data_IF_379271431466
#
_entry.id   IF_379271431466
#
_cell.length_a   1.000
_cell.length_b   1.000
_cell.length_c   1.000
_cell.angle_alpha   90.00
_cell.angle_beta   90.00
_cell.angle_gamma   90.00
#
_symmetry.space_group_name_H-M   'P 1'
#
loop_
_entity.id
_entity.type
_entity.pdbx_description
1 polymer ?
#
# COMPACT_ATOMS: atom_id res chain seq x y z
N UNK A 1 -5.96 15.41 -7.45
CA UNK A 1 -4.59 14.48 -6.88
C UNK A 1 -5.72 13.87 -6.19
N UNK A 2 -4.78 12.89 -5.37
CA UNK A 2 -5.10 12.01 -4.14
C UNK A 2 -6.13 12.98 -2.58
N UNK A 3 -5.73 13.81 -2.78
CA UNK A 3 -5.80 14.86 -1.32
C UNK A 3 -7.08 15.88 -1.95
N UNK A 4 -7.56 16.15 -3.42
CA UNK A 4 -8.25 17.13 -4.21
C UNK A 4 -9.66 16.35 -4.06
N UNK A 5 -9.80 15.30 -4.58
CA UNK A 5 -10.47 14.08 -4.94
C UNK A 5 -11.10 14.15 -3.18
N UNK A 6 -10.01 13.60 -1.89
CA UNK A 6 -10.76 13.32 -0.66
C UNK A 6 -11.48 14.90 0.07
N UNK A 7 -10.64 15.20 -0.42
CA UNK A 7 -11.02 16.82 0.84
C UNK A 7 -11.65 18.16 -0.23
N UNK A 8 -11.71 18.51 -1.28
CA UNK A 8 -11.64 19.14 -1.90
C UNK A 8 -13.18 19.08 -2.76
N UNK A 9 -12.94 17.75 -3.12
CA UNK A 9 -14.43 17.13 -4.09
C UNK A 9 -15.02 16.06 -2.90
N UNK A 10 -14.94 16.57 -1.80
CA UNK A 10 -15.64 15.39 -0.63
C UNK A 10 -16.36 13.97 -1.54
N UNK A 11 -15.24 13.20 -2.03
CA UNK A 11 -15.13 11.66 -2.48
C UNK A 11 -16.63 11.74 -3.20
N UNK A 12 -17.14 12.73 -3.77
CA UNK A 12 -18.68 12.58 -5.34
C UNK A 12 -18.38 12.26 -6.36
N UNK A 13 -16.85 12.40 -6.91
CA UNK A 13 -17.02 11.84 -8.57
C UNK A 13 -16.91 10.43 -8.03
N UNK A 14 -17.60 9.70 -9.06
CA UNK A 14 -17.03 8.01 -9.28
C UNK A 14 -15.80 7.62 -9.77
N UNK A 15 -15.19 6.87 -8.96
CA UNK A 15 -13.68 6.23 -8.84
C UNK A 15 -13.73 5.57 -10.02
N UNK A 16 -12.87 5.74 -10.85
CA UNK A 16 -12.60 4.45 -12.49
C UNK A 16 -11.23 4.00 -11.96
N UNK A 17 -10.38 4.61 -11.33
CA UNK A 17 -9.01 3.75 -10.87
C UNK A 17 -8.61 4.73 -10.29
N UNK A 18 -7.07 4.07 -10.03
CA UNK A 18 -5.45 4.96 -9.11
C UNK A 18 -4.59 4.55 -10.33
N UNK A 19 -3.63 5.76 -10.06
CA UNK A 19 -2.52 5.60 -10.62
C UNK A 19 -1.35 6.92 -9.60
N UNK A 20 -0.35 5.93 -9.87
CA UNK A 20 0.66 6.29 -8.59
C UNK A 20 2.17 6.59 -9.75
N UNK A 21 1.84 8.27 -9.43
CA UNK A 21 2.75 9.20 -10.60
C UNK A 21 4.40 8.96 -10.11
N UNK A 22 5.37 8.29 -10.45
CA UNK A 22 6.56 7.87 -10.29
C UNK A 22 6.88 6.56 -9.77
N UNK A 23 5.81 5.57 -9.69
CA UNK A 23 6.29 4.73 -9.02
C UNK A 23 6.58 3.34 -9.57
N UNK A 24 7.17 3.75 -10.99
CA UNK A 24 8.04 3.03 -11.86
C UNK A 24 9.27 3.29 -11.51
N UNK A 25 10.01 4.64 -11.34
CA UNK A 25 10.77 4.83 -10.99
C UNK A 25 11.41 4.69 -9.52
N UNK A 26 10.29 4.34 -8.40
CA UNK A 26 10.46 4.31 -6.96
C UNK A 26 11.34 3.32 -6.44
N UNK A 27 12.07 3.76 -5.45
CA UNK A 27 12.94 2.31 -4.95
C UNK A 27 12.65 2.65 -3.27
N UNK A 28 12.77 1.39 -3.01
CA UNK A 28 12.64 1.09 -1.41
C UNK A 28 13.74 2.19 -0.44
N UNK A 29 12.99 2.97 0.31
CA UNK A 29 14.03 3.33 1.68
C UNK A 29 14.97 2.23 1.80
N UNK A 30 16.09 3.06 2.17
CA UNK A 30 17.13 2.34 2.90
C UNK A 30 16.62 1.53 4.21
N UNK A 31 16.70 -0.05 4.02
CA UNK A 31 16.63 -1.22 4.93
C UNK A 31 15.39 -1.38 5.08
N UNK A 32 14.46 -0.73 4.37
CA UNK A 32 12.92 -1.24 3.63
C UNK A 32 13.12 -3.18 3.76
N UNK A 33 13.40 -3.45 2.34
CA UNK A 33 13.56 -4.73 2.11
C UNK A 33 14.51 -5.77 3.11
N UNK A 34 15.41 -5.40 3.60
CA UNK A 34 16.18 -5.78 5.18
C UNK A 34 15.49 -6.18 6.15
N UNK A 35 14.53 -4.64 6.45
CA UNK A 35 13.76 -5.44 7.53
C UNK A 35 12.62 -6.14 7.23
N UNK A 36 12.27 -6.33 5.94
CA UNK A 36 11.25 -7.69 5.49
C UNK A 36 11.98 -8.86 5.45
N UNK A 37 12.93 -9.12 4.39
CA UNK A 37 13.94 -9.72 4.37
C UNK A 37 14.05 -10.45 6.29
N UNK A 38 14.57 -10.00 7.75
CA UNK A 38 14.76 -10.23 8.96
C UNK A 38 13.43 -9.95 9.43
N UNK A 39 12.50 -10.00 9.15
CA UNK A 39 10.98 -10.38 10.02
C UNK A 39 10.78 -11.85 9.84
N UNK A 40 10.14 -12.44 10.91
CA UNK A 40 9.98 -13.50 11.56
C UNK A 40 8.50 -13.89 10.30
N UNK A 41 7.70 -12.43 10.63
CA UNK A 41 6.30 -12.65 10.56
C UNK A 41 6.31 -10.77 9.65
N UNK A 42 5.07 -10.93 8.30
CA UNK A 42 4.92 -9.49 8.13
C UNK A 42 3.28 -9.56 8.23
N UNK A 43 2.87 -7.82 9.11
CA UNK A 43 1.31 -7.99 9.23
C UNK A 43 1.32 -6.71 8.59
N UNK A 44 0.04 -6.81 7.57
CA UNK A 44 -0.43 -5.74 6.88
C UNK A 44 -1.70 -5.18 7.78
N UNK A 45 -1.29 -4.09 8.66
CA UNK A 45 -2.60 -3.70 9.05
C UNK A 45 -3.70 -3.07 8.43
N UNK A 46 -4.91 -2.96 8.89
CA UNK A 46 -6.22 -2.64 8.86
C UNK A 46 -6.12 -1.15 7.69
N UNK A 47 -5.51 -1.22 6.67
CA UNK A 47 -5.41 0.70 5.94
C UNK A 47 -6.47 0.51 4.92
N UNK A 48 -6.38 1.11 4.10
CA UNK A 48 -7.25 1.27 3.23
C UNK A 48 -6.71 0.92 1.77
N UNK A 49 -7.09 -0.25 1.65
CA UNK A 49 -6.14 -0.66 0.61
C UNK A 49 -5.51 -0.26 -0.68
N UNK A 50 -6.61 0.50 -1.36
CA UNK A 50 -5.90 1.18 -2.62
C UNK A 50 -5.11 2.11 -2.59
N UNK A 51 -5.63 2.80 -1.15
CA UNK A 51 -4.58 4.52 -1.59
C UNK A 51 -3.43 4.63 -0.10
N UNK A 52 -3.43 3.70 0.91
CA UNK A 52 -2.36 2.79 1.56
C UNK A 52 -1.79 2.16 1.37
N UNK A 53 -1.92 1.01 1.18
CA UNK A 53 -1.12 -0.12 0.91
C UNK A 53 -0.82 -0.63 -0.36
N UNK A 54 -1.67 -0.70 -1.68
CA UNK A 54 -1.31 -1.00 -2.90
C UNK A 54 0.10 0.17 -3.40
N UNK A 55 -0.04 1.52 -2.75
CA UNK A 55 1.37 2.46 -3.35
C UNK A 55 2.40 1.59 -2.79
N UNK A 56 3.04 1.20 -1.61
CA UNK A 56 3.63 0.62 -0.81
C UNK A 56 4.38 -0.92 -1.52
N UNK A 57 2.99 -1.54 -2.00
CA UNK A 57 3.73 -2.68 -2.77
C UNK A 57 3.96 -2.37 -4.22
N UNK A 58 3.69 -1.51 -4.32
CA UNK A 58 3.81 -0.68 -5.80
C UNK A 58 5.67 -0.62 -6.32
N UNK A 59 6.09 -0.03 -4.70
CA UNK A 59 7.47 0.33 -5.46
C UNK A 59 8.42 -1.00 -5.45
N UNK A 60 9.42 -0.97 -6.35
CA UNK A 60 9.68 -1.68 -6.65
C UNK A 60 10.77 -3.32 -5.78
N UNK A 61 10.10 -4.16 -6.04
CA UNK A 61 11.03 -4.84 -4.66
C UNK A 61 9.91 -5.81 -3.65
N UNK A 62 9.39 -4.31 -3.78
CA UNK A 62 8.52 -4.65 -1.86
C UNK A 62 7.41 -5.53 -1.79
N UNK A 63 6.90 -5.75 -2.98
CA UNK A 63 5.50 -6.93 -2.70
C UNK A 63 6.75 -8.18 -2.99
N UNK A 64 7.30 -8.64 -3.82
CA UNK A 64 8.25 -9.85 -3.79
C UNK A 64 8.69 -10.21 -2.76
N UNK A 65 9.62 -9.13 -1.92
CA UNK A 65 10.03 -9.32 -0.40
C UNK A 65 9.28 -9.97 0.44
N UNK A 66 7.82 -9.18 0.60
CA UNK A 66 7.02 -9.79 1.73
C UNK A 66 6.00 -11.04 0.64
N UNK A 67 6.07 -11.36 -0.24
CA UNK A 67 5.68 -12.77 -0.64
C UNK A 67 6.09 -13.96 -0.30
N UNK A 68 7.54 -13.66 0.22
CA UNK A 68 8.79 -14.71 0.40
C UNK A 68 8.33 -14.59 2.07
N UNK A 69 7.40 -14.55 2.59
CA UNK A 69 7.16 -14.02 4.05
C UNK A 69 5.93 -15.13 4.42
N UNK A 70 5.97 -15.56 5.94
CA UNK A 70 4.48 -15.47 6.65
C UNK A 70 3.85 -14.39 6.27
N UNK A 71 3.27 -14.19 5.89
CA UNK A 71 2.05 -12.53 5.48
C UNK A 71 0.40 -12.87 6.68
N UNK A 72 0.38 -12.00 7.59
CA UNK A 72 -1.07 -11.99 8.33
C UNK A 72 -1.31 -10.29 7.88
N UNK A 73 -2.99 -10.77 7.44
CA UNK A 73 -3.57 -9.48 6.64
C UNK A 73 -4.63 -8.73 7.84
N UNK A 74 -5.37 -7.84 8.55
CA UNK A 74 -6.30 -7.55 9.31
C UNK A 74 -7.25 -6.78 8.39
N UNK A 75 -8.50 -6.93 7.88
CA UNK A 75 -9.67 -6.41 7.10
C UNK A 75 -9.75 -5.21 7.61
N UNK A 76 -9.54 -4.39 6.61
CA UNK A 76 -10.26 -3.08 7.32
C UNK A 76 -11.81 -2.36 7.01
N UNK A 77 -12.31 -3.48 6.87
CA UNK A 77 -13.91 -3.81 6.83
C UNK A 77 -14.52 -4.04 8.01
N UNK A 78 -14.98 -3.23 8.73
CA UNK A 78 -16.16 -3.47 10.40
C UNK A 78 -17.54 -3.82 9.83
N UNK A 79 -17.71 -5.00 9.56
CA UNK A 79 -19.01 -5.15 9.48
C UNK A 79 -19.80 -4.98 10.70
N UNK A 80 -20.92 -3.83 10.23
CA UNK A 80 -22.27 -3.78 10.72
C UNK A 80 -23.67 -4.39 10.35
#
# INVERSE_FOLDING_TARGET
SFQEYFVRENCEPHVTGFEFKGVDEAKPAPGVLQAVEDADVVLICPSNPWVSIDPILKVDGVRDTIQDKQVVTISPIIGG
#
